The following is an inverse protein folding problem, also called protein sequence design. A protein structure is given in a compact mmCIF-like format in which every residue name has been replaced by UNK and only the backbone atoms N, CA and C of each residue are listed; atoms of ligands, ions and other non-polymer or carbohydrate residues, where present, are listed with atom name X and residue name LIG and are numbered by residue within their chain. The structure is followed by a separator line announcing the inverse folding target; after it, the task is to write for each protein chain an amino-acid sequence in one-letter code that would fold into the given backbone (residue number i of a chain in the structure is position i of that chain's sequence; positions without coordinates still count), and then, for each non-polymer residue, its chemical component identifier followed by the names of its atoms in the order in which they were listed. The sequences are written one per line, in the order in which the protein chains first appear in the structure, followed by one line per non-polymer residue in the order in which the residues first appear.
data_IF_477422581344
#
_entry.id   IF_477422581344
#
_cell.length_a   1.000
_cell.length_b   1.000
_cell.length_c   1.000
_cell.angle_alpha   90.00
_cell.angle_beta   90.00
_cell.angle_gamma   90.00
#
_symmetry.space_group_name_H-M   'P 1'
#
loop_
_entity.id
_entity.type
_entity.pdbx_description
1 polymer ?
#
# COMPACT_ATOMS: atom_id res chain seq x y z
N UNK A 1 60.55 9.29 34.84
CA UNK A 1 59.65 8.67 35.75
C UNK A 1 58.67 8.84 33.98
N UNK A 2 58.51 7.51 33.65
CA UNK A 2 58.33 6.84 32.20
C UNK A 2 56.72 6.49 32.43
N UNK A 3 55.80 7.55 31.60
CA UNK A 3 54.33 6.82 31.50
C UNK A 3 54.04 5.74 30.54
N UNK A 4 53.13 5.30 30.96
CA UNK A 4 52.90 3.99 29.93
C UNK A 4 51.73 4.01 28.68
N UNK A 5 51.75 4.24 27.60
CA UNK A 5 51.17 4.13 26.61
C UNK A 5 50.59 2.99 26.49
N UNK A 6 48.96 2.76 27.19
CA UNK A 6 48.08 2.08 26.73
C UNK A 6 47.13 1.92 25.15
N UNK A 7 47.56 1.69 24.15
CA UNK A 7 47.13 1.64 22.73
C UNK A 7 45.62 0.59 23.04
N UNK A 8 44.57 1.52 23.99
CA UNK A 8 43.37 0.45 23.84
C UNK A 8 42.62 -0.07 22.36
N UNK A 9 43.53 -0.30 21.65
CA UNK A 9 42.75 -0.96 20.37
C UNK A 9 41.69 -1.97 20.69
N UNK A 10 40.37 -1.12 20.94
CA UNK A 10 39.42 -1.88 20.65
C UNK A 10 39.06 -2.30 19.22
N UNK A 11 39.02 -3.85 18.70
CA UNK A 11 38.35 -4.20 17.62
C UNK A 11 37.15 -3.54 17.25
N UNK A 12 37.19 -2.69 16.03
CA UNK A 12 35.94 -2.78 15.18
C UNK A 12 35.18 -3.93 14.70
N UNK A 13 34.62 -4.73 15.57
CA UNK A 13 33.99 -5.60 14.90
C UNK A 13 32.89 -5.41 13.90
N UNK A 14 33.10 -6.10 12.62
CA UNK A 14 32.76 -5.88 11.64
C UNK A 14 30.87 -5.49 12.04
N UNK A 15 30.27 -4.47 11.60
CA UNK A 15 29.19 -4.25 11.94
C UNK A 15 28.09 -4.12 10.32
N UNK A 16 28.98 -4.65 9.30
CA UNK A 16 28.88 -4.46 8.07
C UNK A 16 28.59 -6.38 7.62
N UNK A 17 28.37 -7.33 8.93
CA UNK A 17 28.73 -8.74 8.00
C UNK A 17 26.79 -9.07 8.34
N UNK A 18 26.26 -9.17 7.15
CA UNK A 18 25.12 -9.72 7.13
C UNK A 18 23.48 -9.49 7.68
N UNK A 19 22.34 -10.11 6.64
CA UNK A 19 21.13 -9.52 7.69
C UNK A 19 21.54 -10.63 9.04
N UNK A 20 21.28 -9.98 10.50
CA UNK A 20 21.57 -10.36 11.53
C UNK A 20 20.70 -11.77 12.13
N UNK A 21 21.38 -12.96 12.59
CA UNK A 21 20.15 -14.36 12.47
C UNK A 21 18.77 -13.71 13.61
N UNK A 22 18.56 -12.57 13.52
CA UNK A 22 17.46 -12.03 14.34
C UNK A 22 16.57 -11.28 13.29
N UNK A 23 17.40 -10.74 12.25
CA UNK A 23 16.29 -10.11 11.45
C UNK A 23 15.74 -11.34 10.64
N UNK A 24 16.38 -12.28 10.46
CA UNK A 24 16.35 -13.43 9.22
C UNK A 24 15.14 -14.58 9.68
N UNK A 25 15.00 -14.44 11.34
CA UNK A 25 14.01 -15.02 12.27
C UNK A 25 13.17 -13.84 12.12
N UNK A 26 13.28 -12.59 12.43
CA UNK A 26 11.76 -11.90 12.19
C UNK A 26 11.10 -11.83 10.65
N UNK A 27 11.75 -12.32 9.80
CA UNK A 27 11.37 -11.70 8.35
C UNK A 27 10.40 -13.43 8.35
N UNK A 28 11.09 -14.65 8.80
CA UNK A 28 10.39 -16.29 8.62
C UNK A 28 9.49 -16.12 9.53
N UNK A 29 9.23 -15.54 10.54
CA UNK A 29 8.12 -15.49 11.40
C UNK A 29 6.89 -14.58 10.78
N UNK A 30 7.54 -13.14 10.33
CA UNK A 30 6.26 -12.40 9.67
C UNK A 30 5.80 -13.30 8.09
N UNK A 31 6.66 -14.10 7.63
CA UNK A 31 5.98 -14.75 6.34
C UNK A 31 5.34 -15.87 6.61
N UNK A 32 5.90 -16.82 8.21
CA UNK A 32 4.96 -17.64 8.61
C UNK A 32 3.63 -16.75 8.82
N UNK A 33 3.27 -15.76 9.67
CA UNK A 33 2.17 -15.43 9.95
C UNK A 33 1.70 -14.64 8.63
N UNK A 34 1.84 -14.55 7.86
CA UNK A 34 1.30 -14.33 6.44
C UNK A 34 0.95 -15.20 5.54
N UNK A 35 1.32 -16.70 5.53
CA UNK A 35 0.86 -18.01 5.02
C UNK A 35 -0.18 -18.35 5.77
N UNK A 36 0.05 -18.19 7.00
CA UNK A 36 -1.12 -19.11 8.20
C UNK A 36 -2.46 -17.59 8.31
N UNK A 37 -1.87 -16.70 7.90
CA UNK A 37 -3.98 -15.60 7.85
C UNK A 37 -3.91 -15.89 5.88
N UNK A 38 -3.35 -16.12 5.39
CA UNK A 38 -3.77 -16.23 4.00
C UNK A 38 -4.45 -17.61 4.08
N UNK A 39 -3.96 -18.51 4.31
CA UNK A 39 -4.70 -20.05 4.98
C UNK A 39 -6.09 -19.94 5.36
N UNK A 40 -5.72 -19.45 6.72
CA UNK A 40 -7.41 -19.11 7.31
C UNK A 40 -8.26 -17.86 6.91
N UNK A 41 -7.65 -17.04 5.81
CA UNK A 41 -8.52 -16.25 5.20
C UNK A 41 -9.30 -16.85 4.02
N UNK A 42 -8.06 -17.85 3.27
CA UNK A 42 -9.21 -19.31 2.30
C UNK A 42 -10.05 -19.97 2.77
N UNK A 43 -9.88 -20.34 3.84
CA UNK A 43 -10.71 -21.25 4.50
C UNK A 43 -11.89 -20.65 5.20
N UNK A 44 -11.99 -19.62 6.02
CA UNK A 44 -12.90 -18.54 6.47
C UNK A 44 -14.16 -18.51 5.70
N UNK A 45 -15.25 -17.85 5.92
CA UNK A 45 -16.03 -17.28 4.75
C UNK A 45 -17.67 -17.64 5.07
N UNK A 46 -18.18 -17.50 4.37
CA UNK A 46 -19.89 -17.88 4.59
C UNK A 46 -19.89 -19.02 4.10
N UNK A 47 -18.99 -19.66 3.04
CA UNK A 47 -18.55 -21.19 2.79
C UNK A 47 -17.20 -21.73 3.39
N UNK A 48 -17.50 -22.59 3.95
CA UNK A 48 -16.13 -23.49 4.85
C UNK A 48 -15.61 -24.33 3.71
N UNK A 49 -14.55 -24.06 3.77
CA UNK A 49 -13.83 -25.04 2.96
C UNK A 49 -12.89 -26.01 3.72
N UNK A 50 -13.27 -27.25 3.66
CA UNK A 50 -12.35 -28.25 4.67
C UNK A 50 -10.70 -27.90 3.78
N UNK A 51 -9.59 -28.24 4.93
CA UNK A 51 -8.20 -27.85 4.65
C UNK A 51 -7.55 -29.27 3.89
N UNK A 52 -8.59 -30.34 3.50
CA UNK A 52 -8.90 -31.39 3.13
C UNK A 52 -8.44 -31.24 1.34
N UNK A 53 -9.38 -30.22 1.10
CA UNK A 53 -9.91 -30.14 0.02
C UNK A 53 -8.96 -29.06 -0.58
N UNK A 54 -8.07 -28.14 -0.32
CA UNK A 54 -7.27 -27.27 -1.02
C UNK A 54 -6.47 -28.18 -1.35
N UNK A 55 -5.47 -28.94 -1.66
CA UNK A 55 -4.56 -29.25 -2.36
C UNK A 55 -5.01 -29.50 -3.87
N UNK A 56 -6.27 -30.70 -3.77
CA UNK A 56 -6.84 -30.63 -5.02
C UNK A 56 -7.36 -29.39 -5.46
N UNK A 57 -8.32 -28.52 -5.22
CA UNK A 57 -8.65 -27.18 -5.59
C UNK A 57 -7.08 -26.27 -5.99
N UNK A 58 -6.54 -26.46 -5.45
CA UNK A 58 -5.26 -25.69 -6.06
C UNK A 58 -4.35 -26.19 -6.90
N UNK A 59 -4.76 -27.64 -7.64
CA UNK A 59 -4.23 -28.41 -8.33
C UNK A 59 -2.55 -29.17 -8.27
N UNK A 60 -2.76 -28.86 -6.87
CA UNK A 60 -1.46 -29.89 -6.10
C UNK A 60 -1.40 -30.92 -6.08
N UNK A 61 -2.64 -31.50 -5.84
CA UNK A 61 -2.43 -32.92 -6.19
C UNK A 61 -3.17 -34.04 -6.77
N UNK A 62 -2.78 -34.35 -7.57
CA UNK A 62 -3.39 -34.66 -8.65
C UNK A 62 -3.60 -36.79 -8.48
N UNK A 63 -2.65 -36.96 -7.67
CA UNK A 63 -3.24 -38.61 -7.36
C UNK A 63 -3.75 -38.70 -5.58
N UNK A 64 -4.14 -37.97 -5.09
CA UNK A 64 -4.62 -38.21 -3.76
C UNK A 64 -5.70 -38.10 -3.99
N UNK A 65 -6.85 -37.24 -4.55
CA UNK A 65 -8.35 -37.41 -4.75
C UNK A 65 -8.75 -38.22 -5.58
N UNK A 66 -9.31 -39.33 -5.38
CA UNK A 66 -10.50 -40.37 -6.39
C UNK A 66 -10.80 -38.93 -7.23
N UNK A 67 -10.59 -38.50 -8.81
CA UNK A 67 -10.89 -38.27 -9.78
C UNK A 67 -12.78 -38.06 -9.99
N UNK A 68 -12.89 -39.47 -9.30
CA UNK A 68 -14.54 -40.06 -9.29
C UNK A 68 -15.44 -39.07 -8.14
N UNK A 69 -15.16 -39.10 -7.19
CA UNK A 69 -15.70 -38.63 -5.99
C UNK A 69 -15.23 -37.38 -5.77
N UNK A 70 -14.31 -36.65 -5.79
CA UNK A 70 -14.59 -34.84 -5.75
C UNK A 70 -15.14 -34.59 -6.91
N UNK A 71 -15.04 -34.41 -7.84
CA UNK A 71 -15.52 -34.00 -9.51
C UNK A 71 -16.96 -33.84 -9.64
N UNK A 72 -17.62 -34.46 -8.96
CA UNK A 72 -19.32 -35.18 -9.28
C UNK A 72 -19.97 -34.47 -7.91
N UNK A 73 -19.30 -34.13 -7.29
CA UNK A 73 -19.87 -33.29 -5.64
C UNK A 73 -20.74 -31.93 -5.86
N UNK A 74 -21.41 -31.67 -5.89
CA UNK A 74 -21.90 -30.10 -6.38
C UNK A 74 -21.54 -28.70 -5.43
N UNK A 75 -21.04 -29.52 -4.35
CA UNK A 75 -20.56 -28.63 -3.20
C UNK A 75 -18.83 -28.22 -3.87
N UNK A 76 -18.04 -29.36 -4.43
CA UNK A 76 -16.84 -29.01 -4.80
C UNK A 76 -16.53 -28.21 -5.69
N UNK A 77 -17.38 -28.01 -7.10
CA UNK A 77 -17.48 -26.51 -7.67
C UNK A 77 -17.79 -25.41 -7.27
N UNK A 78 -18.73 -25.91 -5.84
CA UNK A 78 -18.78 -23.98 -4.85
C UNK A 78 -17.80 -24.08 -4.70
N UNK A 79 -17.32 -24.62 -3.90
CA UNK A 79 -15.77 -24.14 -3.01
C UNK A 79 -14.66 -23.77 -4.16
N UNK A 80 -14.62 -24.72 -5.23
CA UNK A 80 -13.73 -24.27 -6.29
C UNK A 80 -14.18 -22.55 -6.92
N UNK A 81 -14.77 -22.02 -7.40
CA UNK A 81 -15.63 -20.88 -7.47
C UNK A 81 -15.60 -19.93 -6.11
N UNK A 82 -15.66 -20.48 -5.37
CA UNK A 82 -15.24 -19.48 -4.42
C UNK A 82 -14.14 -19.45 -3.59
N UNK A 83 -13.05 -20.03 -3.83
CA UNK A 83 -11.69 -20.05 -3.27
C UNK A 83 -11.43 -19.54 -4.55
N UNK A 84 -11.41 -19.98 -5.70
CA UNK A 84 -10.46 -19.16 -7.30
C UNK A 84 -11.11 -18.07 -7.50
N UNK A 85 -12.51 -17.61 -7.73
CA UNK A 85 -13.30 -16.22 -7.94
C UNK A 85 -13.15 -15.35 -7.25
N UNK A 86 -13.28 -15.68 -6.00
CA UNK A 86 -13.48 -14.55 -4.91
C UNK A 86 -11.92 -14.51 -3.63
N UNK A 87 -11.97 -15.59 -3.03
CA UNK A 87 -10.69 -15.44 -1.92
C UNK A 87 -9.50 -14.95 -2.77
N UNK A 88 -8.97 -15.77 -4.20
CA UNK A 88 -7.96 -16.11 -4.28
C UNK A 88 -7.41 -14.96 -4.73
N UNK A 89 -8.33 -14.18 -5.74
CA UNK A 89 -8.25 -12.58 -5.88
C UNK A 89 -8.25 -11.70 -4.91
N UNK A 90 -8.93 -11.87 -3.98
CA UNK A 90 -9.16 -10.68 -2.43
C UNK A 90 -7.49 -10.95 -1.87
N UNK A 91 -7.19 -12.46 -1.02
CA UNK A 91 -5.93 -12.34 -0.78
C UNK A 91 -4.67 -11.78 -1.19
N UNK A 92 -5.07 -11.88 -2.33
CA UNK A 92 -3.84 -11.64 -3.76
C UNK A 92 -3.75 -10.10 -3.19
N UNK A 93 -4.72 -9.24 -3.90
CA UNK A 93 -5.13 -8.07 -3.72
C UNK A 93 -4.72 -7.14 -2.23
N UNK A 94 -5.00 -7.91 -0.94
CA UNK A 94 -4.27 -7.39 -0.19
C UNK A 94 -2.91 -7.58 0.40
N UNK A 95 -2.26 -9.15 -0.42
CA UNK A 95 -1.14 -8.75 0.39
C UNK A 95 -0.40 -7.67 -1.01
N UNK A 96 -0.65 -7.56 -1.81
CA UNK A 96 -0.29 -6.41 -2.91
C UNK A 96 -0.21 -5.29 -2.56
N UNK A 97 -1.75 -4.77 -2.12
CA UNK A 97 -1.77 -3.81 -1.34
C UNK A 97 -0.79 -2.95 0.55
N UNK A 98 -0.82 -4.09 0.86
CA UNK A 98 -0.33 -4.20 1.97
C UNK A 98 1.46 -4.02 2.08
N UNK A 99 1.91 -4.60 0.88
CA UNK A 99 3.45 -4.52 0.29
C UNK A 99 3.84 -3.19 -0.40
N UNK A 100 2.35 -2.45 -1.20
CA UNK A 100 2.96 -1.24 -1.74
C UNK A 100 2.93 -0.25 -0.48
N UNK A 101 1.78 -0.54 0.16
CA UNK A 101 1.69 0.61 1.37
C UNK A 101 3.02 0.28 2.29
N UNK A 102 3.62 -0.52 2.67
CA UNK A 102 4.66 -0.86 3.40
C UNK A 102 6.16 0.22 2.27
N UNK A 103 6.51 -0.41 1.36
CA UNK A 103 7.45 0.38 0.79
C UNK A 103 6.77 1.78 0.66
N UNK A 104 5.92 2.18 0.41
CA UNK A 104 5.44 3.85 0.09
C UNK A 104 5.48 4.54 1.47
N UNK A 105 5.22 3.67 2.65
CA UNK A 105 5.74 4.17 3.65
C UNK A 105 7.20 4.41 4.10
N UNK A 106 7.58 3.61 3.76
CA UNK A 106 9.49 3.58 4.17
C UNK A 106 9.84 4.59 3.60
N UNK A 107 9.37 5.02 1.83
CA UNK A 107 9.72 5.95 1.43
C UNK A 107 9.61 7.30 1.87
N UNK A 108 8.11 7.41 2.36
CA UNK A 108 7.63 8.62 3.14
C UNK A 108 8.26 8.84 4.32
N UNK A 109 8.76 7.86 5.51
CA UNK A 109 9.22 7.91 6.49
C UNK A 109 10.75 8.66 6.19
N UNK A 110 11.94 7.92 5.10
CA UNK A 110 12.93 8.29 4.78
C UNK A 110 12.54 9.92 4.37
N UNK A 111 11.80 10.47 3.40
CA UNK A 111 12.04 11.77 2.74
C UNK A 111 11.47 12.57 3.57
N UNK A 112 10.52 12.38 5.03
CA UNK A 112 10.22 13.53 5.81
C UNK A 112 11.15 12.73 7.47
N UNK A 113 11.86 12.52 7.26
CA UNK A 113 12.83 11.82 8.82
C UNK A 113 11.82 11.79 9.53
N UNK A 114 10.73 11.40 8.99
CA UNK A 114 9.94 10.94 10.22
C UNK A 114 9.74 9.70 10.32
N UNK A 115 9.34 8.58 11.27
CA UNK A 115 8.85 7.51 11.68
C UNK A 115 7.28 7.21 11.41
N UNK A 116 6.59 8.43 11.70
CA UNK A 116 5.38 8.22 11.44
C UNK A 116 4.81 9.08 10.36
N UNK A 117 5.42 8.98 9.10
CA UNK A 117 5.18 9.82 7.98
C UNK A 117 4.25 8.53 7.44
N UNK A 118 3.28 9.21 6.36
CA UNK A 118 2.53 7.97 5.37
C UNK A 118 2.54 8.70 4.14
N UNK A 119 1.77 7.60 3.35
CA UNK A 119 1.50 8.42 2.29
C UNK A 119 0.11 9.14 2.32
N UNK A 120 -0.94 9.11 3.16
CA UNK A 120 -1.83 10.07 3.01
C UNK A 120 -1.41 11.47 3.68
N UNK A 121 -0.32 11.66 4.10
CA UNK A 121 0.43 12.82 4.88
C UNK A 121 0.68 14.27 3.33
N UNK A 122 0.81 13.34 2.20
CA UNK A 122 0.78 14.48 1.03
C UNK A 122 -0.73 14.41 0.50
N UNK A 123 -1.79 14.26 0.69
CA UNK A 123 -3.20 14.20 0.11
C UNK A 123 -3.36 12.90 -1.05
N UNK A 124 -3.04 12.00 -1.02
CA UNK A 124 -3.09 10.77 -2.07
C UNK A 124 -4.38 10.27 -1.46
N UNK A 125 -4.69 10.14 -0.47
CA UNK A 125 -5.83 9.83 0.26
C UNK A 125 -7.14 10.57 0.59
N UNK A 126 -6.42 11.80 0.53
CA UNK A 126 -8.38 12.47 0.89
C UNK A 126 -8.36 12.97 -0.61
N UNK A 127 -7.53 12.82 -1.44
CA UNK A 127 -7.67 13.40 -2.33
C UNK A 127 -7.92 12.62 -3.64
N UNK A 128 -8.48 10.95 -2.98
CA UNK A 128 -8.99 10.40 -3.54
C UNK A 128 -10.23 9.78 -2.97
N UNK A 129 -10.92 10.53 -1.89
CA UNK A 129 -11.65 10.35 -1.19
C UNK A 129 -12.54 11.38 -1.74
N UNK A 130 -12.26 12.42 -2.10
CA UNK A 130 -12.51 13.88 -2.86
C UNK A 130 -13.27 13.22 -4.45
N UNK A 131 -12.15 12.50 -4.96
CA UNK A 131 -12.94 12.25 -6.14
C UNK A 131 -14.11 11.48 -6.22
N UNK A 132 -13.87 10.43 -5.29
CA UNK A 132 -14.95 9.11 -5.60
C UNK A 132 -16.28 9.84 -4.88
N UNK A 133 -16.08 10.72 -3.84
CA UNK A 133 -17.14 11.08 -2.93
C UNK A 133 -17.87 11.86 -3.70
N UNK A 134 -16.98 12.48 -4.89
CA UNK A 134 -17.59 13.43 -5.88
C UNK A 134 -18.73 12.63 -6.96
N UNK A 135 -18.11 11.85 -7.22
CA UNK A 135 -18.09 10.68 -8.52
C UNK A 135 -19.95 10.21 -7.88
N UNK A 136 -20.14 9.85 -6.51
CA UNK A 136 -21.09 8.99 -5.92
C UNK A 136 -22.33 10.13 -6.40
N UNK A 137 -21.80 11.62 -5.24
CA UNK A 137 -22.77 12.42 -5.38
C UNK A 137 -23.61 13.00 -7.21
N UNK A 138 -22.22 12.75 -7.59
CA UNK A 138 -22.86 13.45 -9.33
C UNK A 138 -23.69 11.89 -10.05
N UNK A 139 -23.81 10.62 -9.30
CA UNK A 139 -24.87 9.47 -9.23
C UNK A 139 -23.79 8.83 -10.32
N UNK A 140 -22.40 8.65 -10.49
CA UNK A 140 -21.66 7.37 -10.88
C UNK A 140 -21.50 6.36 -9.75
N UNK A 141 -21.98 6.62 -8.72
CA UNK A 141 -21.83 5.32 -7.61
C UNK A 141 -22.04 4.17 -8.48
N UNK A 142 -22.39 3.63 -9.25
CA UNK A 142 -22.68 2.09 -10.21
C UNK A 142 -21.88 2.39 -11.23
N UNK A 143 -21.50 3.09 -11.47
CA UNK A 143 -19.73 2.88 -12.34
C UNK A 143 -18.76 3.20 -12.22
N UNK A 144 -18.07 1.78 -11.98
CA UNK A 144 -16.97 1.60 -11.15
C UNK A 144 -15.61 2.38 -11.62
N UNK A 145 -15.48 2.06 -13.58
CA UNK A 145 -14.38 2.80 -13.84
C UNK A 145 -14.48 4.47 -13.98
N UNK A 146 -15.55 4.77 -13.34
CA UNK A 146 -16.07 6.14 -13.15
C UNK A 146 -15.34 6.70 -12.14
N UNK A 147 -15.95 5.93 -10.94
CA UNK A 147 -15.48 5.91 -9.59
C UNK A 147 -13.96 5.71 -9.36
N UNK A 148 -13.15 4.72 -9.87
CA UNK A 148 -11.87 4.81 -9.96
C UNK A 148 -11.38 5.78 -10.47
N UNK A 149 -11.48 5.91 -11.65
CA UNK A 149 -10.80 7.59 -11.99
C UNK A 149 -11.22 8.26 -11.73
N UNK A 150 -11.84 8.96 -10.70
CA UNK A 150 -12.10 9.91 -10.20
C UNK A 150 -11.74 10.01 -8.93
N UNK A 151 -11.34 9.04 -8.00
CA UNK A 151 -10.20 8.55 -7.12
C UNK A 151 -9.17 8.95 -7.45
N UNK A 152 -8.88 8.44 -8.41
CA UNK A 152 -7.13 8.30 -8.66
C UNK A 152 -6.98 9.50 -9.15
N UNK A 153 -7.67 10.10 -10.48
CA UNK A 153 -7.29 12.17 -10.58
C UNK A 153 -7.40 12.64 -9.31
N UNK A 154 -8.40 12.48 -8.47
CA UNK A 154 -8.04 13.09 -7.30
C UNK A 154 -7.04 13.37 -6.26
N UNK A 155 -6.24 12.08 -6.69
CA UNK A 155 -5.28 11.65 -5.58
C UNK A 155 -3.86 12.58 -6.20
N UNK A 156 -3.52 12.47 -7.40
CA UNK A 156 -2.95 12.76 -8.55
C UNK A 156 -3.22 15.05 -7.99
N UNK A 157 -4.61 15.20 -8.13
CA UNK A 157 -4.53 16.59 -7.92
C UNK A 157 -4.05 16.77 -6.87
N UNK A 158 -4.47 16.31 -5.42
CA UNK A 158 -4.50 16.83 -4.16
C UNK A 158 -2.87 16.99 -3.83
N UNK A 159 -2.32 15.36 -4.88
CA UNK A 159 -0.78 15.66 -4.13
C UNK A 159 0.24 16.41 -4.60
N UNK A 160 -0.53 17.03 -5.95
CA UNK A 160 0.01 17.52 -7.20
C UNK A 160 -0.09 19.23 -6.01
N UNK A 161 -1.22 19.73 -5.85
CA UNK A 161 -1.84 20.61 -4.60
C UNK A 161 -0.22 20.58 -3.25
N UNK A 162 -0.30 19.81 -3.32
CA UNK A 162 0.18 19.84 -2.16
C UNK A 162 1.57 20.37 -2.38
N UNK A 163 2.50 19.76 -3.00
CA UNK A 163 3.90 19.72 -3.74
C UNK A 163 3.99 21.14 -4.39
N UNK A 164 3.04 21.85 -4.92
CA UNK A 164 3.27 22.60 -5.56
C UNK A 164 3.03 23.90 -4.35
N UNK A 165 2.47 23.93 -3.39
CA UNK A 165 2.68 24.65 -2.35
C UNK A 165 3.74 24.52 -1.53
N UNK A 166 3.99 22.72 -1.01
CA UNK A 166 5.12 22.80 -0.34
C UNK A 166 6.24 23.13 -0.98
N UNK A 167 6.57 23.11 -1.87
CA UNK A 167 8.24 23.26 -2.71
C UNK A 167 8.53 24.72 -2.75
N UNK A 168 7.49 25.40 -2.41
CA UNK A 168 8.17 27.17 -2.40
C UNK A 168 8.51 27.13 -0.94
N UNK A 169 8.48 26.35 0.07
CA UNK A 169 8.96 26.41 1.73
C UNK A 169 10.43 25.39 1.75
N UNK A 170 11.28 26.05 2.47
CA UNK A 170 12.83 25.26 2.30
C UNK A 170 12.29 24.02 2.93
N UNK A 171 12.93 22.84 2.65
CA UNK A 171 13.03 21.42 3.46
C UNK A 171 11.83 20.46 2.94
N UNK A 172 11.66 19.40 3.83
CA UNK A 172 10.70 18.69 3.41
C UNK A 172 9.27 18.84 4.31
N UNK A 173 9.44 20.14 5.17
CA UNK A 173 8.60 20.01 6.56
C UNK A 173 7.33 21.18 5.54
N UNK A 174 7.73 21.58 4.61
CA UNK A 174 6.66 22.80 3.97
C UNK A 174 5.88 21.98 3.24
N UNK A 175 6.42 20.68 2.66
CA UNK A 175 5.62 19.81 1.48
C UNK A 175 4.56 18.98 2.87
N UNK A 176 4.93 18.69 4.05
CA UNK A 176 3.97 17.88 5.27
C UNK A 176 2.63 19.02 5.84
N UNK A 177 3.45 20.80 5.91
CA UNK A 177 2.37 21.25 6.27
C UNK A 177 1.11 21.23 5.18
N UNK A 178 1.63 21.73 3.51
CA UNK A 178 1.28 21.80 2.83
C UNK A 178 0.28 20.28 2.20
N UNK A 179 0.20 19.30 2.90
CA UNK A 179 -0.21 18.12 2.86
C UNK A 179 -1.34 18.31 3.93
N UNK A 180 -1.05 18.61 4.81
CA UNK A 180 -1.86 18.46 6.20
C UNK A 180 -2.97 19.82 5.86
N UNK A 181 -2.44 20.69 5.25
CA UNK A 181 -3.66 21.72 4.64
C UNK A 181 -4.52 21.14 3.14
N UNK A 182 -4.09 20.49 2.94
CA UNK A 182 -4.84 19.81 1.50
C UNK A 182 -5.87 18.66 1.95
N UNK A 183 -5.59 18.16 3.21
CA UNK A 183 -6.00 17.30 3.71
C UNK A 183 -7.44 17.81 4.75
N UNK A 184 -6.96 18.93 5.34
CA UNK A 184 -8.16 19.83 5.92
C UNK A 184 -9.18 20.56 4.90
N UNK A 185 -8.70 20.49 3.80
CA UNK A 185 -9.68 21.42 2.85
C UNK A 185 -10.40 20.21 2.06
N UNK A 186 -9.51 18.86 1.79
CA UNK A 186 -10.21 17.96 1.24
C UNK A 186 -11.38 17.31 1.73
N UNK A 187 -11.39 17.20 3.21
CA UNK A 187 -11.94 16.53 4.66
C UNK A 187 -13.40 17.61 4.45
N UNK A 188 -13.06 18.93 4.75
CA UNK A 188 -14.44 19.95 4.65
C UNK A 188 -15.28 19.72 3.04
N UNK A 189 -14.77 19.51 2.07
CA UNK A 189 -14.98 19.26 1.04
C UNK A 189 -15.93 18.29 0.75
N UNK A 190 -15.48 17.04 1.49
CA UNK A 190 -15.98 15.58 1.48
C UNK A 190 -17.66 15.80 2.62
N UNK A 191 -17.16 16.94 3.65
CA UNK A 191 -18.69 17.31 4.42
C UNK A 191 -19.55 17.84 3.47
N UNK A 192 -19.26 18.88 2.65
CA UNK A 192 -20.24 19.34 1.96
C UNK A 192 -20.94 18.24 0.58
N UNK A 193 -19.90 17.68 0.26
CA UNK A 193 -20.71 16.30 -0.85
C UNK A 193 -21.67 15.27 0.36
N UNK A 194 -20.96 14.90 1.84
CA UNK A 194 -21.98 14.16 2.23
C UNK A 194 -23.11 14.97 2.54
N UNK A 195 -23.61 16.30 2.78
CA UNK A 195 -24.63 17.23 2.80
C UNK A 195 -25.10 17.26 2.25
N UNK A 196 -25.01 16.95 0.76
CA UNK A 196 -25.82 16.85 -0.87
C UNK A 196 -25.89 16.08 -1.36
N UNK A 197 -25.90 14.59 -0.44
CA UNK A 197 -25.73 13.40 -0.95
C UNK A 197 -27.06 13.11 -0.15
N UNK A 198 -28.40 12.37 -0.61
CA UNK A 198 -29.35 11.52 -0.21
C UNK A 198 -28.74 9.68 -0.23
N UNK A 199 -29.51 9.36 0.84
CA UNK A 199 -29.54 8.36 1.91
C UNK A 199 -28.94 7.13 1.39
N UNK A 200 -28.80 7.02 0.10
CA UNK A 200 -28.48 6.01 -0.89
C UNK A 200 -27.09 6.13 -1.19
N UNK A 201 -26.46 7.21 -1.43
CA UNK A 201 -25.12 7.69 -1.69
C UNK A 201 -24.49 8.12 -0.35
N UNK A 202 -25.14 8.54 0.89
CA UNK A 202 -24.40 8.38 1.92
C UNK A 202 -23.56 6.95 2.66
N UNK A 203 -25.22 5.87 2.07
CA UNK A 203 -24.22 4.36 2.10
C UNK A 203 -23.18 4.40 1.25
N UNK A 204 -23.31 4.21 0.23
CA UNK A 204 -22.00 4.37 -0.86
C UNK A 204 -20.41 5.08 -0.27
N UNK A 205 -20.99 6.31 -0.05
CA UNK A 205 -19.62 7.22 0.73
C UNK A 205 -19.15 6.53 1.65
N UNK A 206 -19.98 5.61 2.66
CA UNK A 206 -19.72 5.40 3.80
C UNK A 206 -18.84 4.32 3.69
N UNK A 207 -19.48 2.71 2.91
CA UNK A 207 -18.81 1.93 2.02
C UNK A 207 -17.56 2.20 1.68
N UNK A 208 -17.15 3.18 1.19
CA UNK A 208 -16.17 3.87 0.13
C UNK A 208 -14.79 3.91 0.84
N UNK A 209 -15.55 4.94 2.11
CA UNK A 209 -14.26 5.33 3.12
C UNK A 209 -13.86 4.25 4.26
N UNK A 210 -14.77 3.20 4.14
CA UNK A 210 -14.18 2.39 4.82
C UNK A 210 -12.98 1.34 4.38
N UNK A 211 -13.24 1.49 2.85
CA UNK A 211 -12.55 0.66 2.11
C UNK A 211 -12.55 -1.16 2.19
N UNK A 212 -12.38 -1.40 0.90
CA UNK A 212 -12.72 -2.87 0.67
C UNK A 212 -12.22 -3.52 -0.33
N UNK A 213 -11.49 -4.77 -0.10
CA UNK A 213 -10.84 -5.86 -0.95
C UNK A 213 -12.08 -6.52 -1.62
N UNK A 214 -13.78 -6.21 -1.15
CA UNK A 214 -14.65 -6.98 -2.33
C UNK A 214 -14.18 -7.21 -3.47
N UNK A 215 -14.03 -6.07 -4.48
CA UNK A 215 -13.87 -5.55 -5.40
C UNK A 215 -12.93 -6.23 -5.99
N UNK A 216 -12.06 -6.69 -5.56
CA UNK A 216 -10.98 -7.85 -6.50
C UNK A 216 -11.61 -8.58 -7.11
N UNK A 217 -10.84 -8.99 -8.24
CA UNK A 217 -11.61 -9.76 -9.14
C UNK A 217 -9.80 -10.23 -10.21
N UNK A 218 -10.08 -11.02 -10.98
CA UNK A 218 -8.84 -11.72 -11.74
C UNK A 218 -8.41 -10.19 -13.09
N UNK A 219 -9.36 -9.71 -13.37
CA UNK A 219 -9.56 -8.79 -14.41
C UNK A 219 -8.86 -7.62 -14.15
N UNK A 220 -9.22 -6.78 -12.54
CA UNK A 220 -8.06 -5.66 -11.49
C UNK A 220 -6.82 -6.30 -11.38
N UNK A 221 -6.76 -7.33 -11.19
CA UNK A 221 -5.35 -7.60 -10.64
C UNK A 221 -4.08 -8.07 -11.63
N UNK A 222 -4.77 -7.92 -12.92
CA UNK A 222 -4.10 -8.45 -14.18
C UNK A 222 -3.78 -7.10 -14.95
N UNK A 223 -4.09 -6.09 -14.33
CA UNK A 223 -3.34 -4.52 -14.78
C UNK A 223 -2.41 -4.02 -13.07
N UNK A 224 -3.01 -3.93 -12.14
CA UNK A 224 -2.96 -3.45 -10.88
C UNK A 224 -1.43 -4.08 -10.27
N UNK A 225 -1.60 -5.64 -10.49
CA UNK A 225 -0.13 -6.30 -9.65
C UNK A 225 1.19 -5.53 -10.84
N UNK A 226 1.12 -5.93 -12.24
CA UNK A 226 2.09 -5.69 -12.92
C UNK A 226 2.40 -4.18 -12.58
N UNK A 227 1.79 -3.27 -12.76
CA UNK A 227 2.03 -1.60 -12.34
C UNK A 227 2.10 -1.52 -10.95
N UNK A 228 2.07 -2.19 -9.84
CA UNK A 228 2.14 -1.91 -8.62
C UNK A 228 3.76 -2.37 -8.57
N UNK A 229 4.08 -4.12 -8.85
CA UNK A 229 5.15 -4.56 -8.72
C UNK A 229 6.45 -3.36 -9.71
N UNK A 230 6.04 -2.91 -10.62
CA UNK A 230 6.75 -2.49 -11.50
C UNK A 230 6.86 -0.85 -10.81
N UNK A 231 6.21 -0.28 -10.07
CA UNK A 231 6.63 1.16 -9.35
C UNK A 231 7.61 0.69 -7.93
N UNK A 232 6.82 -0.56 -7.20
CA UNK A 232 7.84 -1.12 -5.97
C UNK A 232 9.10 -1.40 -6.38
N UNK A 233 9.48 -1.83 -7.69
CA UNK A 233 11.03 -1.73 -8.14
C UNK A 233 11.70 -0.85 -8.38
N UNK A 234 11.22 -0.32 -8.98
CA UNK A 234 11.72 1.54 -9.05
C UNK A 234 11.80 2.42 -8.10
N UNK A 235 10.29 2.52 -7.28
CA UNK A 235 11.10 2.98 -5.90
C UNK A 235 12.39 2.35 -4.72
N UNK A 236 12.55 0.58 -4.88
CA UNK A 236 13.35 0.07 -4.29
C UNK A 236 14.74 0.20 -4.68
N UNK A 237 14.82 0.31 -6.25
CA UNK A 237 16.45 0.53 -7.35
C UNK A 237 16.53 2.03 -6.73
N UNK A 238 15.82 3.21 -5.92
CA UNK A 238 16.42 4.27 -5.38
C UNK A 238 17.05 4.27 -3.70
N UNK A 239 17.16 2.73 -3.58
CA UNK A 239 17.83 2.70 -1.83
C UNK A 239 18.40 3.78 -1.55
N UNK A 240 19.99 3.89 -2.62
CA UNK A 240 20.57 5.14 -1.80
C UNK A 240 20.57 6.05 -1.60
N UNK A 241 19.50 7.10 -2.64
CA UNK A 241 18.65 8.25 -2.40
C UNK A 241 18.10 8.22 -1.37
N UNK A 242 17.35 6.78 -1.28
CA UNK A 242 17.00 6.69 0.31
C UNK A 242 17.49 6.95 1.59
N UNK A 243 18.62 6.16 1.78
CA UNK A 243 19.49 6.58 2.58
C UNK A 243 20.25 7.49 2.28
N UNK A 244 20.38 8.19 1.69
CA UNK A 244 21.09 9.38 1.63
C UNK A 244 20.19 10.55 2.41
N UNK A 245 18.89 10.37 2.09
CA UNK A 245 17.92 11.24 2.63
C UNK A 245 17.76 11.49 4.31
N UNK A 246 18.04 9.70 4.90
CA UNK A 246 18.08 9.63 5.97
C UNK A 246 19.26 10.20 6.72
N UNK A 247 20.22 10.40 6.03
CA UNK A 247 21.67 10.58 6.57
C UNK A 247 21.03 12.03 6.61
N UNK A 248 20.45 13.35 6.17
CA UNK A 248 20.81 14.44 6.11
C UNK A 248 20.47 14.95 4.63
N UNK A 249 19.92 16.28 4.73
CA UNK A 249 19.36 16.97 3.34
C UNK A 249 21.07 17.64 2.81
N UNK A 250 21.58 18.04 3.75
CA UNK A 250 23.36 18.59 3.62
C UNK A 250 23.61 17.43 2.74
N UNK A 251 24.08 16.42 3.32
CA UNK A 251 24.23 15.16 3.27
C UNK A 251 24.40 14.59 1.88
N UNK A 252 23.04 14.38 1.64
CA UNK A 252 22.70 14.20 0.20
C UNK A 252 22.63 15.29 -0.97
N UNK A 253 22.98 16.30 -0.72
CA UNK A 253 23.15 17.47 -1.81
C UNK A 253 25.05 16.67 -1.51
N UNK A 254 25.72 16.63 -0.47
CA UNK A 254 27.07 16.50 -0.68
C UNK A 254 27.23 15.30 -1.89
N UNK A 255 26.49 14.39 -1.60
CA UNK A 255 26.81 13.19 -2.90
C UNK A 255 26.31 13.59 -3.91
N UNK A 256 25.32 14.54 -4.26
CA UNK A 256 25.30 14.56 -5.63
C UNK A 256 24.07 15.19 -6.21
N UNK A 257 23.13 14.59 -5.18
CA UNK A 257 21.44 14.53 -5.14
C UNK A 257 20.70 15.80 -5.36
N UNK A 258 20.06 15.72 -6.42
CA UNK A 258 19.51 17.22 -6.73
C UNK A 258 17.75 17.13 -5.69
N UNK A 259 17.96 17.75 -4.37
CA UNK A 259 16.64 17.69 -3.79
C UNK A 259 15.39 17.61 -4.21
N UNK A 260 15.28 18.63 -5.11
CA UNK A 260 14.14 18.98 -5.16
C UNK A 260 13.33 18.10 -6.48
N UNK A 261 14.38 17.59 -7.15
CA UNK A 261 13.79 16.43 -8.13
C UNK A 261 13.52 15.43 -7.77
N UNK A 262 14.54 14.93 -6.55
CA UNK A 262 14.11 13.46 -5.62
C UNK A 262 12.63 13.27 -5.15
N UNK A 263 12.28 15.02 -4.66
CA UNK A 263 11.49 14.88 -3.93
C UNK A 263 10.25 14.82 -4.65
N UNK A 264 10.34 15.37 -5.79
CA UNK A 264 9.22 15.79 -6.60
C UNK A 264 8.65 13.75 -7.30
N UNK A 265 9.56 13.39 -7.88
CA UNK A 265 9.98 11.96 -8.29
C UNK A 265 9.14 10.95 -6.99
N UNK A 266 9.89 11.37 -6.18
CA UNK A 266 9.57 10.14 -5.00
C UNK A 266 8.03 10.16 -4.75
N UNK A 267 7.47 11.25 -4.57
CA UNK A 267 6.48 12.10 -4.18
C UNK A 267 5.38 11.19 -5.23
N UNK A 268 5.76 11.11 -6.44
CA UNK A 268 4.76 11.01 -7.60
C UNK A 268 4.28 9.79 -7.94
N UNK A 269 6.52 8.77 -7.62
CA UNK A 269 5.84 7.20 -7.52
C UNK A 269 5.47 7.06 -6.61
N UNK A 270 5.55 7.56 -5.09
CA UNK A 270 4.28 7.26 -4.10
C UNK A 270 2.94 7.21 -4.88
N UNK A 271 2.65 8.85 -4.70
CA UNK A 271 1.26 8.70 -5.57
C UNK A 271 0.73 7.57 -6.68
N UNK A 272 1.73 7.83 -7.93
CA UNK A 272 0.74 6.38 -8.52
C UNK A 272 1.43 4.81 -8.20
N UNK A 273 1.70 4.87 -6.98
CA UNK A 273 1.64 3.44 -6.34
C UNK A 273 0.39 3.28 -5.74
N UNK A 274 0.18 4.21 -4.38
CA UNK A 274 -1.37 4.24 -3.98
C UNK A 274 -2.16 4.62 -4.72
N UNK A 275 -2.09 6.09 -5.34
CA UNK A 275 -3.47 6.00 -6.10
C UNK A 275 -4.05 5.31 -6.82
N UNK A 276 -3.90 4.47 -7.61
CA UNK A 276 -4.81 3.24 -8.08
C UNK A 276 -5.39 2.16 -7.22
N UNK A 277 -4.56 2.42 -5.90
CA UNK A 277 -4.67 0.95 -4.84
C UNK A 277 -6.33 2.00 -4.28
N UNK A 278 -6.03 2.75 -3.93
CA UNK A 278 -7.24 3.38 -3.21
C UNK A 278 -8.08 3.80 -3.94
N UNK A 279 -8.00 3.79 -5.45
CA UNK A 279 -8.92 4.12 -6.20
C UNK A 279 -10.09 2.21 -6.44
N UNK A 280 -9.35 1.45 -6.22
CA UNK A 280 -9.96 0.11 -6.33
C UNK A 280 -10.30 -0.14 -4.74
N UNK A 281 -9.56 0.22 -3.98
CA UNK A 281 -9.75 -0.27 -2.20
C UNK A 281 -10.39 0.81 -1.69
N UNK A 282 -11.29 2.13 -1.75
CA UNK A 282 -10.99 2.79 -0.71
C UNK A 282 -10.23 3.20 -0.03
N UNK A 283 -10.22 3.94 1.07
CA UNK A 283 -9.27 4.74 2.47
C UNK A 283 -9.00 2.82 2.34
N UNK A 284 -7.27 2.69 2.77
CA UNK A 284 -6.37 2.07 3.70
C UNK A 284 -5.83 2.91 4.18
N UNK A 285 -5.73 3.39 5.91
CA UNK A 285 -5.04 3.72 6.21
C UNK A 285 -4.04 2.97 7.60
N UNK A 286 -3.46 3.90 7.86
CA UNK A 286 -2.27 3.44 8.63
C UNK A 286 -1.31 1.87 8.37
N UNK A 287 -1.28 1.35 7.28
CA UNK A 287 -0.58 0.26 7.26
C UNK A 287 0.71 0.55 6.40
N UNK A 288 0.98 1.96 6.20
CA UNK A 288 2.14 2.05 6.16
C UNK A 288 3.03 2.77 6.93
N UNK A 289 2.56 2.74 8.49
CA UNK A 289 3.63 2.91 9.57
C UNK A 289 4.09 1.70 9.96
#
# INVERSE_FOLDING_TARGET
MSAPGGSVSTPVKDRFGGCGPRLLAAMLVLLALLLVAAVGSAMSGAVRIPLDAMPALLGVASDSVPTSSAAGHPEYRLWEGVLLDIRLPRILLGMLAGAALAVAGAVMQALFRNPLAEPGLVGVSVGGAVGAVGAIVLGYDQQPLVLAGAAFVGSLLATLAAWLLGRRAPGAAGILLAGIAINAFGGALIGVFTYLANDMQLRSLTFWNLGSLATADWAILSWLAPWTLALMGALLWQWRALNALLLGEREALHLGFELQRLRARLILQVTLLVGPLVAVTGIIGFVGL
#
